data_IF_658021018717
#
_entry.id   IF_658021018717
#
_cell.length_a   1.000
_cell.length_b   1.000
_cell.length_c   1.000
_cell.angle_alpha   90.00
_cell.angle_beta   90.00
_cell.angle_gamma   90.00
#
_symmetry.space_group_name_H-M   'P 1'
#
loop_
_entity.id
_entity.type
_entity.pdbx_description
1 polymer ?
#
# COMPACT_ATOMS: atom_id res chain seq x y z
N UNK A 1 -29.50 -19.34 -2.98
CA UNK A 1 -29.16 -18.65 -1.90
C UNK A 1 -27.47 -19.22 -2.42
N UNK A 2 -27.22 -20.47 -3.47
CA UNK A 2 -26.20 -20.78 -3.68
C UNK A 2 -25.73 -20.65 -4.83
N UNK A 3 -26.33 -20.17 -5.79
CA UNK A 3 -25.78 -19.24 -7.04
C UNK A 3 -25.71 -17.80 -6.58
N UNK A 4 -25.95 -17.23 -5.75
CA UNK A 4 -25.29 -15.66 -5.38
C UNK A 4 -24.15 -16.08 -4.47
N UNK A 5 -23.83 -17.10 -3.91
CA UNK A 5 -22.63 -17.33 -3.12
C UNK A 5 -21.52 -17.30 -4.01
N UNK A 6 -21.76 -18.75 -5.44
CA UNK A 6 -20.89 -19.20 -6.17
C UNK A 6 -20.25 -17.47 -6.41
N UNK A 7 -20.93 -16.62 -7.09
CA UNK A 7 -21.01 -15.55 -7.68
C UNK A 7 -20.02 -14.81 -6.54
N UNK A 8 -20.22 -14.31 -5.60
CA UNK A 8 -20.01 -13.70 -4.76
C UNK A 8 -18.30 -14.10 -4.48
N UNK A 9 -17.93 -15.15 -4.15
CA UNK A 9 -16.85 -15.91 -3.90
C UNK A 9 -16.16 -16.12 -5.36
N UNK A 10 -16.45 -16.06 -6.44
CA UNK A 10 -15.89 -15.66 -7.71
C UNK A 10 -15.44 -13.96 -7.90
N UNK A 11 -16.06 -13.53 -7.52
CA UNK A 11 -15.96 -11.72 -7.35
C UNK A 11 -14.73 -11.52 -6.54
N UNK A 12 -15.14 -12.23 -5.60
CA UNK A 12 -14.13 -12.15 -4.14
C UNK A 12 -12.41 -12.83 -4.30
N UNK A 13 -12.74 -13.80 -4.88
CA UNK A 13 -11.36 -14.61 -5.51
C UNK A 13 -10.99 -14.05 -6.63
N UNK A 14 -11.28 -13.09 -7.86
CA UNK A 14 -10.95 -12.47 -8.71
C UNK A 14 -10.50 -11.51 -8.27
N UNK A 15 -11.01 -10.94 -7.12
CA UNK A 15 -10.06 -9.62 -7.05
C UNK A 15 -9.14 -9.50 -6.15
N UNK A 16 -9.09 -10.81 -5.20
CA UNK A 16 -7.68 -11.08 -4.25
C UNK A 16 -6.73 -11.59 -5.15
N UNK A 17 -7.07 -11.84 -6.48
CA UNK A 17 -6.18 -12.73 -7.55
C UNK A 17 -5.65 -11.23 -8.01
N UNK A 18 -6.25 -10.20 -8.63
CA UNK A 18 -5.76 -8.63 -9.35
C UNK A 18 -5.14 -8.28 -8.40
N UNK A 19 -5.00 -7.85 -6.77
CA UNK A 19 -4.40 -7.52 -6.19
C UNK A 19 -2.78 -8.29 -5.65
N UNK A 20 -3.15 -9.31 -5.47
CA UNK A 20 -1.98 -10.07 -5.73
C UNK A 20 -0.83 -10.00 -7.07
N UNK A 21 -1.21 -9.92 -8.22
CA UNK A 21 -0.87 -9.48 -8.83
C UNK A 21 -0.39 -7.96 -8.95
N UNK A 22 -1.00 -6.87 -8.76
CA UNK A 22 -0.93 -5.79 -8.50
C UNK A 22 0.62 -5.67 -7.51
N UNK A 23 0.58 -6.63 -6.55
CA UNK A 23 1.38 -6.37 -5.12
C UNK A 23 2.67 -7.06 -5.84
N UNK A 24 2.33 -8.29 -6.45
CA UNK A 24 4.07 -8.60 -6.97
C UNK A 24 5.24 -7.68 -7.83
N UNK A 25 3.78 -6.94 -8.63
CA UNK A 25 4.42 -6.20 -9.49
C UNK A 25 4.62 -5.07 -9.42
N UNK A 26 4.05 -4.16 -8.31
CA UNK A 26 4.82 -3.01 -7.39
C UNK A 26 5.08 -3.00 -6.20
N UNK A 27 6.71 -2.82 -6.05
CA UNK A 27 7.25 -2.83 -4.75
C UNK A 27 7.55 -1.22 -4.03
N UNK A 28 7.69 -1.65 -2.72
CA UNK A 28 7.51 -0.23 -1.89
C UNK A 28 9.26 -0.53 -1.70
N UNK A 29 9.71 0.56 -1.58
CA UNK A 29 11.22 0.84 -0.92
C UNK A 29 11.74 2.11 -0.34
N UNK A 30 11.48 1.99 1.23
CA UNK A 30 12.02 3.19 2.08
C UNK A 30 13.36 2.85 2.25
N UNK A 31 13.73 4.24 1.56
CA UNK A 31 14.87 4.96 1.25
C UNK A 31 14.76 5.80 2.74
N UNK A 32 16.16 6.20 3.27
CA UNK A 32 16.28 7.43 4.16
C UNK A 32 15.67 8.75 3.97
N UNK A 33 15.56 9.01 2.76
CA UNK A 33 15.04 10.45 2.32
C UNK A 33 13.13 10.28 1.94
N UNK A 34 13.32 9.50 0.98
CA UNK A 34 12.09 8.73 -0.20
C UNK A 34 11.21 7.51 0.17
N UNK A 35 10.63 7.51 -0.26
CA UNK A 35 9.27 5.79 -0.71
C UNK A 35 9.35 5.87 -1.94
N UNK A 36 10.37 4.87 -2.16
CA UNK A 36 10.83 4.89 -3.82
C UNK A 36 9.70 3.53 -4.69
N UNK A 37 8.88 3.42 -5.62
CA UNK A 37 7.80 2.86 -6.09
C UNK A 37 8.53 1.97 -7.33
N UNK A 38 8.71 1.07 -7.25
CA UNK A 38 9.24 0.54 -8.30
C UNK A 38 8.41 -0.59 -9.45
N UNK A 39 8.55 -0.82 -10.59
CA UNK A 39 7.98 -1.84 -11.05
C UNK A 39 8.99 -3.03 -11.44
N UNK A 40 9.17 -4.24 -11.38
CA UNK A 40 10.44 -5.13 -11.02
C UNK A 40 11.63 -4.49 -10.32
N UNK A 41 12.62 -4.15 -11.36
CA UNK A 41 13.71 -3.22 -11.02
C UNK A 41 13.78 -1.57 -11.47
N UNK A 42 12.82 -1.51 -12.13
CA UNK A 42 12.71 0.40 -13.03
C UNK A 42 11.93 0.81 -11.78
N UNK A 43 12.45 2.03 -11.45
CA UNK A 43 12.12 2.89 -10.37
C UNK A 43 11.40 4.11 -11.38
N UNK A 44 9.54 3.58 -10.90
CA UNK A 44 8.07 4.47 -11.67
C UNK A 44 8.12 5.59 -10.80
N UNK A 45 8.43 6.10 -9.30
CA UNK A 45 8.18 7.14 -9.16
C UNK A 45 8.56 7.20 -7.72
N UNK A 46 9.46 8.43 -7.14
CA UNK A 46 9.54 8.81 -5.42
C UNK A 46 8.67 9.13 -5.12
N UNK A 47 8.40 9.36 -4.18
CA UNK A 47 7.65 10.02 -2.91
C UNK A 47 8.95 10.63 -1.75
N UNK A 48 9.06 12.02 -1.91
CA UNK A 48 10.05 12.63 -1.11
C UNK A 48 9.03 12.58 0.40
N UNK A 49 10.02 12.12 1.61
CA UNK A 49 9.39 12.46 2.71
C UNK A 49 9.17 13.72 3.54
N UNK A 50 9.73 14.85 2.60
CA UNK A 50 9.85 16.20 2.89
C UNK A 50 8.66 17.08 2.88
N UNK A 51 8.12 15.99 1.34
CA UNK A 51 6.90 16.65 1.06
C UNK A 51 5.35 15.75 1.45
N UNK A 52 5.51 15.16 2.28
CA UNK A 52 4.56 14.26 3.18
C UNK A 52 4.38 15.63 4.15
N UNK A 53 2.71 15.90 4.22
CA UNK A 53 2.15 15.82 4.93
C UNK A 53 1.17 15.33 6.24
N UNK A 54 0.62 13.78 6.05
CA UNK A 54 0.44 12.87 7.30
C UNK A 54 0.38 11.27 6.20
N UNK A 55 0.40 10.32 6.98
CA UNK A 55 0.32 9.04 6.60
C UNK A 55 -0.59 8.17 7.21
N UNK A 56 -1.55 7.51 7.08
CA UNK A 56 -2.25 6.73 7.92
C UNK A 56 -2.06 5.09 7.20
N UNK A 57 -2.36 4.52 8.30
CA UNK A 57 -2.78 2.45 8.32
C UNK A 57 -4.06 2.50 8.27
N UNK A 58 -5.01 2.18 7.52
CA UNK A 58 -6.51 1.72 7.80
C UNK A 58 -6.76 0.27 7.70
N UNK A 59 -7.62 -0.15 8.18
CA UNK A 59 -7.88 -2.07 8.27
C UNK A 59 -7.00 -2.61 8.98
N UNK A 60 -6.15 -2.79 9.67
CA UNK A 60 -5.25 -3.63 10.67
C UNK A 60 -5.45 -4.71 10.57
N UNK A 61 -6.82 -5.55 10.24
CA UNK A 61 -7.58 -7.14 10.15
C UNK A 61 -7.14 -7.87 9.04
N UNK A 62 -7.41 -6.86 7.76
CA UNK A 62 -8.29 -7.70 6.51
C UNK A 62 -6.96 -6.20 5.03
N UNK A 63 -7.02 -6.99 3.84
CA UNK A 63 -6.02 -5.93 3.07
C UNK A 63 -5.46 -4.59 3.31
N UNK A 64 -4.74 -4.15 4.29
CA UNK A 64 -4.06 -2.90 5.10
C UNK A 64 -4.57 -1.71 3.76
N UNK A 65 -4.95 -0.79 4.24
CA UNK A 65 -4.95 0.09 2.92
C UNK A 65 -4.25 1.60 3.90
N UNK A 66 -3.30 1.76 3.06
CA UNK A 66 -1.98 2.80 3.44
C UNK A 66 -2.18 4.44 2.78
N UNK A 67 -2.51 5.31 3.45
CA UNK A 67 -2.42 6.06 2.92
C UNK A 67 -1.47 7.25 3.33
N UNK A 68 -1.24 8.27 1.99
CA UNK A 68 -0.38 9.64 2.66
C UNK A 68 -0.63 10.77 1.72
N UNK A 69 -0.41 11.72 2.68
CA UNK A 69 -0.88 12.74 1.87
C UNK A 69 0.58 13.49 1.19
N UNK A 70 0.92 13.90 0.19
CA UNK A 70 1.93 14.99 0.00
C UNK A 70 1.39 16.48 -0.09
N UNK A 71 2.00 17.59 -0.29
CA UNK A 71 1.84 18.83 -0.26
C UNK A 71 0.41 19.19 -1.77
N UNK A 72 1.05 18.14 -2.81
CA UNK A 72 0.30 18.33 -3.73
C UNK A 72 -0.61 16.68 -4.30
N UNK A 73 -0.54 16.21 -3.78
CA UNK A 73 -0.78 14.72 -4.04
C UNK A 73 -1.53 14.15 -2.92
N UNK A 74 -2.58 12.95 -3.20
CA UNK A 74 -3.27 12.51 -2.32
C UNK A 74 -2.53 10.75 -2.73
N UNK A 75 -2.46 9.51 -1.75
CA UNK A 75 -2.13 8.58 -2.69
C UNK A 75 -2.72 7.68 -1.72
N UNK A 76 -3.05 6.08 -1.83
CA UNK A 76 -4.13 5.29 -1.46
C UNK A 76 -3.16 3.89 -2.24
N UNK A 77 -2.16 2.95 -1.53
CA UNK A 77 -1.73 1.73 -1.65
C UNK A 77 -2.73 1.04 -0.96
N UNK A 78 -2.97 -0.25 -1.87
CA UNK A 78 -3.14 -1.64 -0.77
C UNK A 78 -2.34 -2.66 -0.58
N UNK A 79 -2.03 -2.55 1.14
CA UNK A 79 -0.71 -3.29 1.54
C UNK A 79 -1.07 -4.87 1.67
N UNK A 80 -0.58 -5.83 0.91
CA UNK A 80 -0.61 -7.10 1.08
C UNK A 80 1.13 -7.96 2.02
N UNK A 81 1.60 -6.74 2.54
CA UNK A 81 2.71 -7.02 3.17
C UNK A 81 2.43 -6.78 4.86
N UNK A 82 3.35 -7.07 5.67
CA UNK A 82 3.52 -6.83 7.23
C UNK A 82 2.62 -5.60 7.37
N UNK A 83 1.51 -5.56 8.21
CA UNK A 83 1.30 -4.09 8.80
C UNK A 83 2.37 -3.74 9.90
N UNK A 84 2.77 -4.13 10.54
CA UNK A 84 3.84 -3.83 11.98
C UNK A 84 4.65 -3.38 11.25
N UNK A 85 5.66 -4.17 10.60
CA UNK A 85 6.77 -3.74 9.70
C UNK A 85 6.68 -2.47 8.71
N UNK A 86 5.64 -2.17 8.41
CA UNK A 86 5.15 -0.80 7.25
C UNK A 86 5.50 0.06 8.83
N UNK A 87 4.21 -0.25 9.41
CA UNK A 87 4.29 1.28 10.80
C UNK A 87 5.58 1.02 11.42
N UNK A 88 6.41 0.47 11.77
CA UNK A 88 7.78 0.50 12.30
C UNK A 88 8.84 1.75 11.32
N UNK A 89 8.05 0.99 9.81
CA UNK A 89 9.61 2.10 8.97
C UNK A 89 9.01 3.19 8.57
N UNK A 90 7.31 3.76 9.08
CA UNK A 90 6.90 5.02 8.81
C UNK A 90 7.17 5.77 10.23
N UNK A 91 6.86 5.11 10.92
CA UNK A 91 7.67 5.97 12.69
C UNK A 91 8.76 5.98 12.85
N UNK A 92 9.84 5.05 12.44
CA UNK A 92 11.12 5.66 12.00
C UNK A 92 11.60 7.22 11.06
N UNK A 93 10.71 6.41 9.81
CA UNK A 93 11.27 7.94 8.81
C UNK A 93 10.59 9.15 9.20
N UNK A 94 9.08 8.88 9.23
CA UNK A 94 8.17 9.81 9.23
C UNK A 94 7.84 9.71 10.49
N UNK A 95 7.76 10.35 11.18
CA UNK A 95 7.28 10.28 12.62
C UNK A 95 5.63 10.82 12.65
N UNK A 96 5.01 10.54 12.93
CA UNK A 96 3.83 11.75 13.48
C UNK A 96 4.03 12.78 14.30
N UNK A 97 3.92 13.46 14.56
CA UNK A 97 3.98 14.34 15.38
C UNK A 97 2.65 14.39 16.88
#
# INVERSE_FOLDING_TARGET
LLFVQVWVAGAIGLFGAFLLIQTVMLRLRFTPTDLDVYRGETLIRRFPYQEWQNWEIFWSPVPILFYFREVKSIHFLPIIFDPKMLRMCLENRFPKA
#
